data_IF_060680905315
#
_entry.id   IF_060680905315
#
_cell.length_a   1.000
_cell.length_b   1.000
_cell.length_c   1.000
_cell.angle_alpha   90.00
_cell.angle_beta   90.00
_cell.angle_gamma   90.00
#
_symmetry.space_group_name_H-M   'P 1'
#
loop_
_entity.id
_entity.type
_entity.pdbx_description
1 polymer ?
#
# COMPACT_ATOMS: atom_id res chain seq x y z
N UNK A 1 10.19 1.62 15.16
CA UNK A 1 10.00 3.02 14.88
C UNK A 1 8.36 3.27 13.94
N UNK A 2 7.61 4.11 14.39
CA UNK A 2 6.24 3.60 13.97
C UNK A 2 6.26 4.17 12.63
N UNK A 3 4.76 2.93 11.47
CA UNK A 3 5.16 3.72 10.11
C UNK A 3 3.80 4.71 9.74
N UNK A 4 4.22 5.30 8.79
CA UNK A 4 3.96 6.10 8.62
C UNK A 4 1.92 5.71 7.72
N UNK A 5 1.22 6.76 8.74
CA UNK A 5 -0.05 6.25 8.31
C UNK A 5 -0.71 6.77 6.71
N UNK A 6 -1.37 6.01 6.16
CA UNK A 6 -1.76 5.86 4.85
C UNK A 6 -3.51 5.74 4.91
N UNK A 7 -4.07 6.89 4.84
CA UNK A 7 -5.32 7.01 4.50
C UNK A 7 -6.16 6.63 3.27
N UNK A 8 -7.16 5.66 3.64
CA UNK A 8 -8.05 5.14 2.63
C UNK A 8 -9.33 6.25 1.72
N UNK A 9 -8.86 6.49 1.11
CA UNK A 9 -9.75 7.17 -0.15
C UNK A 9 -11.10 6.69 -0.78
N UNK A 10 -11.85 6.95 -0.41
CA UNK A 10 -13.77 6.13 -1.19
C UNK A 10 -13.79 6.76 -2.17
N UNK A 11 -13.53 5.82 -3.04
CA UNK A 11 -14.06 6.27 -4.26
C UNK A 11 -15.60 6.40 -4.57
N UNK A 12 -16.45 7.14 -5.56
CA UNK A 12 -17.73 7.45 -5.30
C UNK A 12 -18.07 6.91 -7.14
N UNK A 13 -19.63 6.04 -6.95
CA UNK A 13 -20.10 5.47 -8.06
C UNK A 13 -20.43 7.14 -9.13
N UNK A 14 -20.01 6.57 -10.29
CA UNK A 14 -20.72 8.05 -11.14
C UNK A 14 -20.09 9.34 -10.99
N UNK A 15 -18.64 9.55 -9.93
CA UNK A 15 -18.67 10.65 -9.69
C UNK A 15 -17.01 10.60 -9.29
N UNK A 16 -16.62 12.09 -9.87
CA UNK A 16 -15.12 11.95 -9.61
C UNK A 16 -14.40 12.58 -8.06
N UNK A 17 -13.38 12.00 -7.89
CA UNK A 17 -12.53 11.81 -6.55
C UNK A 17 -11.46 12.85 -7.20
N UNK A 18 -11.13 14.03 -5.93
CA UNK A 18 -9.29 14.80 -6.28
C UNK A 18 -8.58 13.73 -6.23
N UNK A 19 -7.09 13.64 -6.19
CA UNK A 19 -6.23 12.78 -6.02
C UNK A 19 -5.67 13.23 -4.49
N UNK A 20 -6.01 12.03 -3.52
CA UNK A 20 -5.61 12.85 -2.67
C UNK A 20 -4.08 13.01 -2.44
N UNK A 21 -3.17 14.13 -1.83
CA UNK A 21 -1.97 14.37 -1.67
C UNK A 21 -1.37 13.23 -1.62
N UNK A 22 -1.84 12.35 -0.45
CA UNK A 22 -1.17 11.31 -0.49
C UNK A 22 0.32 11.26 1.15
N UNK A 23 0.75 9.96 1.42
CA UNK A 23 1.40 9.53 2.82
C UNK A 23 3.07 9.88 1.83
N UNK A 24 3.92 10.63 2.09
CA UNK A 24 5.06 11.01 1.87
C UNK A 24 5.82 9.39 2.44
N UNK A 25 6.79 8.86 0.72
CA UNK A 25 7.66 7.52 1.43
C UNK A 25 8.74 7.96 2.15
N UNK A 26 8.60 7.55 3.51
CA UNK A 26 9.69 7.50 4.30
C UNK A 26 10.71 6.02 4.55
N UNK A 27 11.59 5.63 3.58
CA UNK A 27 12.15 4.25 3.58
C UNK A 27 12.72 3.73 5.48
N UNK A 28 12.52 4.80 6.23
CA UNK A 28 13.28 4.46 7.29
C UNK A 28 12.01 4.39 8.51
N UNK A 29 11.04 4.49 7.86
CA UNK A 29 9.69 4.31 8.85
C UNK A 29 8.62 3.47 7.89
N UNK A 30 8.70 3.74 6.87
CA UNK A 30 7.75 2.50 6.28
C UNK A 30 6.29 2.96 6.54
N UNK A 31 5.33 2.71 5.17
CA UNK A 31 3.96 2.60 6.00
C UNK A 31 3.20 2.09 6.58
N UNK A 32 2.03 2.23 7.03
CA UNK A 32 0.71 1.56 7.30
C UNK A 32 -0.59 1.87 6.93
N UNK A 33 -1.18 1.01 6.15
CA UNK A 33 -2.98 1.24 5.32
C UNK A 33 -3.54 0.62 6.90
N UNK A 34 -4.69 1.34 7.38
CA UNK A 34 -5.16 1.12 8.33
C UNK A 34 -6.70 -0.20 7.67
N UNK A 35 -6.41 -1.56 6.96
CA UNK A 35 -7.90 -1.78 6.08
C UNK A 35 -8.72 -2.06 6.87
N UNK A 36 -8.41 -2.48 8.31
CA UNK A 36 -10.02 -3.35 8.76
C UNK A 36 -9.57 -4.61 9.00
N UNK A 37 -8.63 -5.19 8.00
CA UNK A 37 -8.72 -7.07 7.75
C UNK A 37 -9.18 -7.11 6.39
N UNK A 38 -9.98 -5.38 5.75
CA UNK A 38 -10.84 -6.30 4.43
C UNK A 38 -9.88 -5.56 2.81
N UNK A 39 -9.40 -6.23 2.57
CA UNK A 39 -8.23 -5.97 1.29
C UNK A 39 -9.43 -6.17 0.09
N UNK A 40 -10.45 -6.47 0.47
CA UNK A 40 -11.57 -6.34 -1.24
C UNK A 40 -11.58 -4.99 -1.31
N UNK A 41 -11.53 -4.69 -2.75
CA UNK A 41 -11.78 -3.23 -3.26
C UNK A 41 -10.70 -2.46 -3.04
N UNK A 42 -10.07 -2.23 -2.51
CA UNK A 42 -8.51 -1.67 -2.08
C UNK A 42 -7.14 -1.91 -3.19
N UNK A 43 -7.30 -0.56 -3.66
CA UNK A 43 -6.25 -0.13 -4.28
C UNK A 43 -5.16 0.58 -4.13
N UNK A 44 -3.90 0.47 -3.79
CA UNK A 44 -2.59 0.89 -3.43
C UNK A 44 -1.98 1.35 -4.66
N UNK A 45 -2.05 2.78 -4.62
CA UNK A 45 -1.15 3.78 -5.59
C UNK A 45 -0.12 4.04 -4.93
N UNK A 46 1.41 3.71 -5.66
CA UNK A 46 2.91 3.93 -5.34
C UNK A 46 3.32 4.78 -6.55
N UNK A 47 4.01 5.50 -5.89
CA UNK A 47 4.60 6.53 -6.94
C UNK A 47 5.96 6.68 -6.78
N UNK A 48 7.01 6.77 -7.39
CA UNK A 48 8.51 6.67 -7.48
C UNK A 48 8.96 8.06 -8.13
N UNK A 49 9.44 8.86 -7.53
CA UNK A 49 9.77 10.20 -8.09
C UNK A 49 11.74 10.24 -8.21
N UNK A 50 12.28 8.97 -7.65
CA UNK A 50 13.73 8.89 -7.28
C UNK A 50 14.03 8.69 -8.84
N UNK A 51 15.61 8.86 -9.34
CA UNK A 51 15.99 8.97 -10.78
C UNK A 51 16.98 7.27 -10.91
N UNK A 52 15.94 6.39 -10.35
CA UNK A 52 15.99 5.19 -10.81
C UNK A 52 15.05 4.35 -9.99
N UNK A 53 14.63 2.90 -10.87
CA UNK A 53 13.86 2.43 -10.16
C UNK A 53 14.08 2.17 -9.01
N UNK A 54 13.09 1.39 -8.32
CA UNK A 54 12.27 1.23 -6.37
C UNK A 54 11.86 0.32 -6.40
N UNK A 55 12.47 -0.46 -5.27
CA UNK A 55 11.37 -1.70 -4.61
C UNK A 55 10.33 -1.30 -3.46
N UNK A 56 8.97 -1.53 -3.65
CA UNK A 56 8.14 -1.76 -2.36
C UNK A 56 7.89 -2.91 -2.27
N UNK A 57 8.12 -3.25 -0.99
CA UNK A 57 7.27 -4.22 -0.34
C UNK A 57 6.64 -4.76 0.64
N UNK A 58 5.54 -5.51 0.31
CA UNK A 58 4.46 -5.81 1.65
C UNK A 58 4.74 -6.71 1.99
N UNK A 59 4.46 -6.29 3.46
CA UNK A 59 5.25 -7.45 4.32
C UNK A 59 3.94 -8.37 4.34
N UNK A 60 4.47 -9.58 4.64
CA UNK A 60 3.94 -10.88 5.50
C UNK A 60 2.60 -10.20 6.46
N UNK A 61 1.71 -10.98 6.60
CA UNK A 61 0.76 -10.58 7.63
C UNK A 61 0.96 -11.53 9.18
N UNK A 62 0.17 -11.64 9.81
CA UNK A 62 0.57 -12.27 10.72
C UNK A 62 -0.84 -13.20 11.06
N UNK A 63 -0.17 -14.53 11.33
CA UNK A 63 -1.19 -15.54 11.85
C UNK A 63 -2.08 -15.49 12.96
N UNK A 64 -2.64 -15.42 13.35
CA UNK A 64 -4.43 -15.19 12.39
C UNK A 64 -4.11 -13.64 12.40
N UNK A 65 -4.86 -13.19 11.25
CA UNK A 65 -5.46 -13.10 10.18
C UNK A 65 -5.00 -13.89 8.95
N UNK A 66 -3.59 -13.74 8.67
CA UNK A 66 -2.71 -14.11 7.73
C UNK A 66 -2.24 -15.63 7.43
N UNK A 67 -3.05 -16.50 7.15
CA UNK A 67 -2.80 -18.20 6.90
C UNK A 67 -2.26 -18.51 5.95
N UNK A 68 -1.98 -17.71 4.96
CA UNK A 68 -0.99 -18.09 4.05
C UNK A 68 0.34 -16.91 4.08
N UNK A 69 0.39 -16.62 5.13
CA UNK A 69 1.95 -15.74 5.51
C UNK A 69 3.13 -16.59 5.20
N UNK A 70 3.17 -17.79 5.18
CA UNK A 70 4.40 -18.28 4.66
C UNK A 70 4.86 -18.66 3.43
N UNK A 71 4.12 -17.68 2.73
CA UNK A 71 4.25 -17.20 1.30
C UNK A 71 5.72 -16.29 1.19
N UNK A 72 5.57 -15.38 2.39
CA UNK A 72 6.28 -14.26 2.84
C UNK A 72 6.34 -12.98 1.97
N UNK A 73 7.17 -11.68 2.23
CA UNK A 73 6.72 -10.60 1.77
C UNK A 73 6.42 -10.77 -0.13
N UNK A 74 5.67 -9.71 -0.69
CA UNK A 74 5.59 -9.17 -1.56
C UNK A 74 6.28 -7.99 -2.52
N UNK A 75 7.44 -8.05 -3.60
CA UNK A 75 8.49 -7.08 -3.57
C UNK A 75 7.01 -6.59 -5.22
N UNK A 76 7.57 -5.68 -5.67
CA UNK A 76 7.26 -4.26 -6.28
C UNK A 76 8.21 -3.43 -6.94
N UNK A 77 8.37 -3.72 -8.04
CA UNK A 77 9.32 -2.68 -8.47
C UNK A 77 8.53 -1.27 -9.31
N UNK A 78 8.81 -0.40 -8.99
CA UNK A 78 8.28 0.88 -9.27
C UNK A 78 9.31 1.70 -10.16
N UNK A 79 9.18 2.09 -11.19
CA UNK A 79 9.95 2.65 -12.47
C UNK A 79 10.23 4.06 -11.96
N UNK A 80 11.40 4.17 -12.53
CA UNK A 80 12.06 5.69 -12.19
C UNK A 80 10.87 6.71 -12.57
N UNK A 81 11.69 8.29 -12.02
CA UNK A 81 11.18 9.54 -12.58
C UNK A 81 9.22 9.66 -12.91
N UNK A 82 8.69 9.27 -11.92
CA UNK A 82 7.36 9.65 -11.75
C UNK A 82 6.71 8.24 -12.27
N UNK A 83 7.39 6.90 -11.85
CA UNK A 83 7.04 5.96 -12.21
C UNK A 83 5.64 5.75 -11.12
N UNK A 84 4.83 4.95 -11.68
CA UNK A 84 3.14 4.90 -11.21
C UNK A 84 3.32 3.31 -11.19
N UNK A 85 2.80 2.46 -10.33
CA UNK A 85 2.34 1.67 -10.00
C UNK A 85 1.16 1.18 -9.29
N UNK A 86 0.26 0.61 -9.38
CA UNK A 86 -1.31 0.41 -8.68
C UNK A 86 -0.97 -1.45 -8.27
N UNK A 87 -1.67 -1.23 -7.01
CA UNK A 87 -1.46 -2.38 -6.52
C UNK A 87 -2.78 -2.89 -6.06
N UNK A 88 -3.34 -4.62 -5.74
CA UNK A 88 -4.19 -4.96 -4.65
C UNK A 88 -3.42 -6.18 -4.07
N UNK A 89 -3.68 -6.78 -2.47
CA UNK A 89 -3.24 -7.39 -1.71
C UNK A 89 -4.18 -8.49 -1.51
N UNK A 90 -3.93 -9.43 -0.88
CA UNK A 90 -4.96 -10.40 -0.63
C UNK A 90 -4.83 -10.52 1.16
N UNK A 91 -6.03 -10.33 1.81
CA UNK A 91 -5.78 -10.34 3.17
C UNK A 91 -5.40 -11.34 3.80
N UNK A 92 -5.59 -12.95 3.01
CA UNK A 92 -5.01 -14.05 3.77
C UNK A 92 -3.49 -14.19 3.96
N UNK A 93 -2.72 -13.10 3.39
CA UNK A 93 -1.33 -13.48 3.11
C UNK A 93 -0.32 -11.78 3.69
N UNK A 94 -1.17 -10.84 3.26
CA UNK A 94 -0.64 -9.39 4.09
C UNK A 94 -1.19 -8.79 5.22
N UNK A 95 -2.69 -8.90 5.69
CA UNK A 95 -3.22 -8.24 6.40
C UNK A 95 -1.96 -8.47 7.94
N UNK A 96 -1.60 -7.61 9.07
CA UNK A 96 -1.39 -7.69 10.07
C UNK A 96 -2.49 -8.15 11.11
N UNK A 97 -1.58 -8.28 12.65
CA UNK A 97 -2.83 -8.79 13.54
C UNK A 97 -3.37 -8.05 13.61
N UNK A 98 -3.70 -6.56 13.37
CA UNK A 98 -4.39 -4.76 14.08
C UNK A 98 -5.33 -5.04 12.95
N UNK A 99 -5.09 -5.43 11.36
CA UNK A 99 -6.22 -5.84 10.16
C UNK A 99 -5.61 -4.25 9.18
N UNK A 100 -4.38 -3.81 9.37
CA UNK A 100 -3.75 -3.10 8.55
C UNK A 100 -2.99 -4.01 7.90
N UNK A 101 -2.29 -3.28 6.72
CA UNK A 101 -1.06 -3.68 5.87
C UNK A 101 0.10 -2.88 5.72
N UNK A 102 0.84 -3.32 5.85
CA UNK A 102 2.67 -2.80 5.69
C UNK A 102 3.32 -2.71 4.52
N UNK A 103 3.64 -1.57 4.24
CA UNK A 103 4.48 -1.45 3.09
C UNK A 103 5.96 -0.88 3.62
N UNK A 104 7.02 -1.53 2.82
CA UNK A 104 8.38 -1.16 3.37
C UNK A 104 9.12 -1.03 1.90
N UNK A 105 9.87 0.36 2.15
CA UNK A 105 10.42 1.17 0.82
C UNK A 105 11.79 0.83 0.67
N UNK A 106 12.49 0.51 -0.26
CA UNK A 106 13.72 0.46 -0.65
C UNK A 106 14.79 1.78 0.01
N UNK A 107 16.07 1.61 0.42
CA UNK A 107 16.30 3.47 0.60
C UNK A 107 16.40 3.81 -0.37
N UNK A 108 16.22 5.30 -0.05
CA UNK A 108 16.49 6.40 -0.97
C UNK A 108 15.26 6.91 -1.63
N UNK A 109 14.42 5.98 -1.45
CA UNK A 109 13.07 5.77 -2.57
C UNK A 109 12.61 7.41 -1.84
N UNK A 110 11.94 7.99 -3.33
CA UNK A 110 11.22 9.11 -3.08
C UNK A 110 9.86 9.15 -3.69
N UNK A 111 8.85 9.60 -3.32
CA UNK A 111 7.57 9.55 -3.48
C UNK A 111 6.73 9.73 -3.16
N UNK A 112 5.24 9.11 -2.92
CA UNK A 112 4.54 8.96 -2.75
C UNK A 112 3.74 7.54 -2.28
N UNK A 113 2.34 7.48 -1.17
CA UNK A 113 1.58 6.02 -1.61
C UNK A 113 0.77 6.88 -1.09
N UNK A 114 -0.40 5.94 -1.65
CA UNK A 114 -2.11 6.40 -1.48
C UNK A 114 -2.94 5.14 -1.60
N UNK A 115 -4.02 4.56 -0.74
CA UNK A 115 -4.92 3.75 -0.79
C UNK A 115 -6.32 4.87 -1.39
N UNK A 116 -6.45 3.60 -2.17
CA UNK A 116 -8.35 3.79 -2.49
C UNK A 116 -8.93 2.85 -2.00
N UNK A 117 -10.47 2.65 -2.26
CA UNK A 117 -11.58 1.93 -2.76
C UNK A 117 -12.30 2.30 -2.92
N UNK A 118 -12.71 1.28 -3.99
CA UNK A 118 -13.70 0.91 -4.94
C UNK A 118 -15.51 1.03 -4.09
N UNK A 119 -16.13 1.69 -4.54
CA UNK A 119 -17.81 1.85 -4.22
C UNK A 119 -18.31 0.24 -3.49
N UNK A 120 -18.99 0.19 -2.89
CA UNK A 120 -19.75 -1.46 -2.71
C UNK A 120 -20.77 -1.76 -3.66
N UNK A 121 -20.97 -1.29 -4.37
CA UNK A 121 -22.50 -1.11 -5.65
C UNK A 121 -22.22 -1.82 -6.74
N UNK A 122 -20.36 -1.78 -6.56
CA UNK A 122 -19.89 -2.75 -7.74
C UNK A 122 -19.44 -3.93 -7.93
#
# INVERSE_FOLDING_TARGET
MARDSVAITQLALSSGVAEPAGTTIAPSNGATIPAGGDTRKLIIRITNTYGSERTVTVRAGSAPPAFRQGLGDATITVPATSGVRYVTVESARFVQADGSIHLDFETGMTGKVMAFRLPDEL
#
